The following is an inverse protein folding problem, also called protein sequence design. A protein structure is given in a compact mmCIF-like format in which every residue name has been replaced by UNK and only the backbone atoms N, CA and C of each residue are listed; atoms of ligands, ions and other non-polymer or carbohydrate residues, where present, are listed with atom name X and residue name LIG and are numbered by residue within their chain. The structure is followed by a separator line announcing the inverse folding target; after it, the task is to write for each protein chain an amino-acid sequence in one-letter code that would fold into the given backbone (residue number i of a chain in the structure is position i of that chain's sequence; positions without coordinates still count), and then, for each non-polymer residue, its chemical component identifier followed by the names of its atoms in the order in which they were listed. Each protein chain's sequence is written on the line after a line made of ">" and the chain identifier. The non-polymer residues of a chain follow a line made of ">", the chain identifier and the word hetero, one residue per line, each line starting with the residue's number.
data_IF_118617871446
#
_entry.id   IF_118617871446
#
_cell.length_a   1.000
_cell.length_b   1.000
_cell.length_c   1.000
_cell.angle_alpha   90.00
_cell.angle_beta   90.00
_cell.angle_gamma   90.00
#
_symmetry.space_group_name_H-M   'P 1'
#
loop_
_entity.id
_entity.type
_entity.pdbx_description
1 polymer ?
#
# COMPACT_ATOMS: atom_id res chain seq x y z
N UNK A 1 0.76 -9.94 -11.86
CA UNK A 1 1.56 -9.38 -11.01
C UNK A 1 2.38 -9.92 -9.77
N UNK A 2 3.35 -9.77 -9.79
CA UNK A 2 5.14 -10.06 -8.46
C UNK A 2 3.44 -10.42 -7.24
N UNK A 3 3.80 -11.30 -6.19
CA UNK A 3 3.46 -11.35 -4.92
C UNK A 3 4.62 -11.55 -4.04
N UNK A 4 4.26 -11.13 -2.69
CA UNK A 4 5.30 -10.73 -1.62
C UNK A 4 4.21 -10.96 -0.78
N UNK A 5 5.03 -11.80 0.21
CA UNK A 5 4.36 -12.00 1.93
C UNK A 5 3.96 -10.74 2.81
N UNK A 6 3.34 -10.85 3.52
CA UNK A 6 2.98 -10.38 4.34
C UNK A 6 4.55 -9.96 5.29
N UNK A 7 5.36 -10.77 5.55
CA UNK A 7 6.62 -10.86 6.59
C UNK A 7 7.69 -10.36 5.88
N UNK A 8 7.71 -10.98 4.14
CA UNK A 8 8.57 -10.19 3.60
C UNK A 8 8.86 -8.61 3.47
N UNK A 9 7.45 -7.76 3.43
CA UNK A 9 7.32 -6.63 3.37
C UNK A 9 7.22 -6.11 4.75
N UNK A 10 7.17 -6.53 5.86
CA UNK A 10 8.17 -6.69 7.22
C UNK A 10 8.96 -6.45 7.33
N UNK A 11 9.70 -7.68 6.47
CA UNK A 11 11.50 -7.60 6.78
C UNK A 11 11.83 -6.49 6.19
N UNK A 12 11.36 -5.77 5.05
CA UNK A 12 11.86 -4.79 4.30
C UNK A 12 11.88 -3.60 4.88
N UNK A 13 10.68 -2.82 5.37
CA UNK A 13 10.46 -1.92 6.10
C UNK A 13 11.25 -2.30 7.77
N UNK A 14 11.81 -3.12 8.19
CA UNK A 14 12.81 -3.28 9.39
C UNK A 14 13.95 -2.78 9.05
N UNK A 15 14.43 -3.30 7.55
CA UNK A 15 15.62 -2.74 7.02
C UNK A 15 15.82 -1.28 6.69
N UNK A 16 14.89 -0.60 6.62
CA UNK A 16 14.68 0.64 5.67
C UNK A 16 14.65 1.34 4.66
N UNK A 17 14.14 -0.25 3.85
CA UNK A 17 13.53 -0.06 2.17
C UNK A 17 12.45 0.87 2.14
N UNK A 18 12.73 1.66 0.79
CA UNK A 18 11.49 2.51 0.75
C UNK A 18 10.30 1.73 0.15
N UNK A 19 9.71 1.47 1.00
CA UNK A 19 7.97 0.41 1.19
C UNK A 19 7.05 1.58 1.10
N UNK A 20 5.96 1.28 0.46
CA UNK A 20 4.93 1.91 0.46
C UNK A 20 3.91 0.73 0.58
N UNK A 21 3.22 0.60 1.96
CA UNK A 21 1.72 -0.28 2.15
C UNK A 21 0.10 0.61 1.47
N UNK A 22 -0.33 0.04 0.38
CA UNK A 22 -1.32 1.04 0.18
C UNK A 22 -2.47 -0.15 0.01
N UNK A 23 -3.49 0.76 0.61
CA UNK A 23 -4.90 0.18 1.13
C UNK A 23 -5.43 0.07 -0.23
N UNK A 24 -5.90 -1.06 -1.22
CA UNK A 24 -6.92 -0.39 -2.01
C UNK A 24 -8.39 -0.97 -1.66
N UNK A 25 -8.24 -1.07 -0.33
CA UNK A 25 -10.11 -1.73 -0.16
C UNK A 25 -11.27 -0.02 0.04
N UNK A 26 -12.30 -0.40 0.65
CA UNK A 26 -13.29 0.89 0.60
C UNK A 26 -12.59 1.60 2.02
N UNK A 27 -12.78 2.90 1.61
CA UNK A 27 -12.72 3.51 3.13
C UNK A 27 -13.00 3.15 4.21
N UNK A 28 -14.72 2.60 4.04
CA UNK A 28 -15.37 2.12 5.56
C UNK A 28 -14.67 0.94 5.82
N UNK A 29 -13.96 0.45 5.41
CA UNK A 29 -12.61 -1.10 5.94
C UNK A 29 -11.58 -0.29 6.33
N UNK A 30 -11.00 0.38 5.66
CA UNK A 30 -9.96 1.08 6.46
C UNK A 30 -9.51 1.70 7.70
N UNK A 31 -11.21 2.65 7.76
CA UNK A 31 -11.62 3.06 9.17
C UNK A 31 -11.24 2.31 10.53
N UNK A 32 -12.14 0.85 10.03
CA UNK A 32 -12.21 0.05 11.08
C UNK A 32 -10.69 -0.85 11.47
N UNK A 33 -10.09 -0.99 10.85
CA UNK A 33 -8.69 -1.24 10.89
C UNK A 33 -7.60 -1.52 10.11
N UNK A 34 -6.79 -1.05 9.73
CA UNK A 34 -5.61 -0.75 8.85
C UNK A 34 -4.00 -0.74 8.91
N UNK A 35 -3.01 -1.10 8.50
CA UNK A 35 -1.89 -0.99 8.67
C UNK A 35 -1.14 0.14 9.20
N UNK A 36 -0.58 0.55 10.05
CA UNK A 36 -0.08 1.95 10.68
C UNK A 36 0.63 3.00 9.41
N UNK A 37 0.72 3.46 9.10
CA UNK A 37 1.02 4.45 7.80
C UNK A 37 0.95 3.89 6.62
N UNK A 38 0.03 3.33 6.59
CA UNK A 38 -0.27 3.20 5.03
C UNK A 38 -1.20 4.77 4.33
N UNK A 39 -1.35 3.93 2.99
CA UNK A 39 -1.84 4.97 2.12
C UNK A 39 -3.66 4.10 1.47
N UNK A 40 -4.02 4.80 2.14
CA UNK A 40 -5.49 4.60 1.65
C UNK A 40 -5.59 5.10 0.10
N UNK A 41 -5.62 3.97 -0.87
CA UNK A 41 -6.40 4.23 -2.46
C UNK A 41 -6.76 3.26 -3.06
N UNK A 42 -8.38 3.60 -2.70
CA UNK A 42 -9.66 2.77 -3.01
C UNK A 42 -9.44 2.17 -4.36
N UNK A 43 -9.47 1.25 -5.08
CA UNK A 43 -9.09 0.49 -6.28
C UNK A 43 -10.30 1.22 -7.48
N UNK A 44 -11.70 1.81 -6.74
CA UNK A 44 -12.48 2.59 -7.99
C UNK A 44 -11.91 3.53 -8.45
N UNK A 45 -10.50 4.37 -7.81
CA UNK A 45 -10.05 5.63 -8.01
C UNK A 45 -8.95 5.73 -8.72
N UNK A 46 -8.65 4.65 -8.96
CA UNK A 46 -7.01 4.49 -9.40
C UNK A 46 -7.02 4.87 -10.86
N UNK A 47 -8.29 4.81 -11.52
CA UNK A 47 -8.06 5.25 -13.17
C UNK A 47 -7.89 6.85 -12.86
N UNK A 48 -8.63 7.69 -11.71
CA UNK A 48 -8.65 9.18 -11.78
C UNK A 48 -7.23 9.88 -11.18
N UNK A 49 -6.56 8.93 -10.30
CA UNK A 49 -5.58 9.24 -9.41
C UNK A 49 -4.35 8.62 -9.42
N UNK A 50 -3.76 8.13 -10.87
CA UNK A 50 -2.91 7.55 -10.95
C UNK A 50 -1.63 8.00 -10.72
N UNK A 51 -1.42 9.40 -10.85
CA UNK A 51 -0.39 10.01 -10.56
C UNK A 51 -0.17 10.21 -9.93
N UNK A 52 -1.00 10.05 -8.24
CA UNK A 52 -0.73 10.42 -6.98
C UNK A 52 0.21 9.67 -6.30
N UNK A 53 0.61 8.14 -7.13
CA UNK A 53 1.37 7.14 -6.19
C UNK A 53 2.49 7.54 -6.63
N UNK A 54 3.86 7.14 -5.46
CA UNK A 54 4.77 7.85 -5.92
C UNK A 54 5.97 6.14 -6.60
N UNK A 55 6.74 6.63 -7.32
CA UNK A 55 7.46 5.94 -8.16
C UNK A 55 8.61 5.20 -8.03
N UNK A 56 9.28 6.14 -7.01
CA UNK A 56 10.59 6.01 -6.08
C UNK A 56 10.61 4.61 -5.04
N UNK A 57 9.43 4.25 -4.76
CA UNK A 57 9.47 3.09 -3.35
C UNK A 57 8.93 2.02 -4.13
N UNK A 58 8.59 0.78 -3.45
CA UNK A 58 8.00 -0.18 -3.50
C UNK A 58 6.53 -0.29 -2.82
N UNK A 59 5.88 -0.45 -4.36
CA UNK A 59 4.41 -0.22 -3.74
C UNK A 59 3.75 -1.73 -3.48
N UNK A 60 3.53 -1.74 -2.13
CA UNK A 60 2.51 -3.21 -1.65
C UNK A 60 1.05 -3.02 -1.98
N UNK A 61 0.72 -3.83 -2.57
CA UNK A 61 -0.88 -3.32 -2.72
C UNK A 61 -1.35 -4.81 -1.89
N UNK A 62 -2.83 -4.22 -0.74
CA UNK A 62 -3.38 -5.59 -0.04
C UNK A 62 -4.95 -4.93 -0.14
#
# INVERSE_FOLDING_TARGET
>A
MPRITARETWQRIERGEPVLVVDVRRPVAHRRVHITNDYLYPRREYAERKGELPHDRLLVLY
#
